data_IF_617364358942
#
_entry.id   IF_617364358942
#
_cell.length_a   1.000
_cell.length_b   1.000
_cell.length_c   1.000
_cell.angle_alpha   90.00
_cell.angle_beta   90.00
_cell.angle_gamma   90.00
#
_symmetry.space_group_name_H-M   'P 1'
#
loop_
_entity.id
_entity.type
_entity.pdbx_description
1 polymer ?
#
# COMPACT_ATOMS: atom_id res chain seq x y z
N UNK A 1 7.49 10.81 -0.42
CA UNK A 1 6.47 9.96 0.04
C UNK A 1 5.42 9.77 -1.11
N UNK A 2 4.99 8.34 -0.52
CA UNK A 2 4.31 7.40 -1.36
C UNK A 2 2.97 7.02 -0.12
N UNK A 3 1.93 7.10 -1.29
CA UNK A 3 0.61 6.28 -0.81
C UNK A 3 -0.25 5.52 -1.22
N UNK A 4 -0.70 4.78 -1.01
CA UNK A 4 -1.47 3.82 -1.84
C UNK A 4 -2.90 4.42 -2.45
N UNK A 5 -3.51 6.07 -1.76
CA UNK A 5 -4.85 6.53 -2.41
C UNK A 5 -4.25 8.15 -2.59
N UNK A 6 -5.41 8.23 -3.19
CA UNK A 6 -5.19 9.62 -3.74
C UNK A 6 -5.75 10.72 -3.07
N UNK A 7 -6.58 10.11 -2.33
CA UNK A 7 -7.23 11.18 -0.76
C UNK A 7 -6.30 11.39 -0.02
N UNK A 8 -5.67 10.37 0.49
CA UNK A 8 -4.78 9.96 1.13
C UNK A 8 -3.33 11.13 1.06
N UNK A 9 -2.76 11.18 0.10
CA UNK A 9 -1.70 12.14 -0.74
C UNK A 9 -2.35 13.44 -0.67
N UNK A 10 -3.49 13.35 -1.04
CA UNK A 10 -3.57 15.20 -0.98
C UNK A 10 -4.17 15.56 0.62
N UNK A 11 -4.33 14.94 1.47
CA UNK A 11 -4.54 15.22 2.47
C UNK A 11 -3.11 15.54 3.26
N UNK A 12 -2.11 14.76 2.90
CA UNK A 12 -0.62 14.77 3.74
C UNK A 12 0.21 15.92 2.95
N UNK A 13 -0.22 15.77 1.33
CA UNK A 13 0.81 16.82 0.24
C UNK A 13 -0.18 18.41 1.36
N UNK A 14 -1.22 18.43 1.71
CA UNK A 14 -1.89 20.08 2.15
C UNK A 14 -0.99 19.96 3.67
N UNK A 15 -1.12 18.77 4.49
CA UNK A 15 -0.34 19.09 5.50
C UNK A 15 1.07 19.19 5.85
N UNK A 16 1.82 19.21 5.18
CA UNK A 16 3.45 19.63 4.52
C UNK A 16 3.48 20.47 4.13
N UNK A 17 2.50 20.94 3.15
CA UNK A 17 2.46 22.05 2.28
C UNK A 17 1.92 23.51 3.31
N UNK A 18 1.46 23.07 4.32
CA UNK A 18 0.88 24.07 5.87
C UNK A 18 2.26 24.25 6.41
N UNK A 19 3.40 23.80 6.27
CA UNK A 19 4.75 23.49 6.96
C UNK A 19 5.64 23.74 6.40
N UNK A 20 5.92 24.45 5.09
CA UNK A 20 6.80 24.89 4.09
C UNK A 20 7.89 25.90 4.82
N UNK A 21 7.45 26.34 5.76
CA UNK A 21 8.62 27.12 6.07
C UNK A 21 9.62 26.30 7.21
N UNK A 22 9.35 25.61 7.80
CA UNK A 22 9.79 24.43 8.59
C UNK A 22 10.70 23.59 7.26
N UNK A 23 10.22 23.23 6.45
CA UNK A 23 10.62 22.18 5.37
C UNK A 23 12.31 23.02 4.73
N UNK A 24 11.56 24.04 4.35
CA UNK A 24 12.72 24.97 3.72
C UNK A 24 13.18 24.82 2.46
N UNK A 25 12.16 23.77 1.63
CA UNK A 25 11.08 23.37 0.30
C UNK A 25 10.07 23.40 -0.15
N UNK A 26 9.83 23.58 -0.95
CA UNK A 26 7.95 23.49 -1.51
C UNK A 26 7.88 21.98 -1.88
N UNK A 27 6.94 21.69 -0.81
CA UNK A 27 6.33 20.27 -1.46
C UNK A 27 6.08 19.48 -2.93
N UNK A 28 6.00 19.19 -3.80
CA UNK A 28 5.47 18.63 -5.50
C UNK A 28 4.53 17.65 -5.58
N UNK A 29 3.30 17.40 -5.74
CA UNK A 29 2.73 16.72 -6.27
C UNK A 29 2.59 16.14 -7.24
N UNK A 30 2.98 14.22 -7.69
CA UNK A 30 3.01 13.93 -8.80
C UNK A 30 1.68 14.12 -9.08
N UNK A 31 0.90 14.23 -10.34
CA UNK A 31 -0.37 14.37 -10.67
C UNK A 31 -0.82 13.12 -11.51
N UNK A 32 0.89 12.90 -12.37
CA UNK A 32 0.81 12.17 -13.90
C UNK A 32 2.06 11.23 -13.63
N UNK A 33 1.85 9.63 -14.08
CA UNK A 33 3.73 8.81 -14.52
C UNK A 33 4.05 10.34 -14.86
N UNK A 34 3.83 10.64 -16.12
CA UNK A 34 4.57 11.46 -16.88
C UNK A 34 5.83 12.63 -15.72
N UNK A 35 4.89 13.36 -15.26
CA UNK A 35 4.90 13.86 -14.33
C UNK A 35 5.19 13.44 -12.96
N UNK A 36 5.82 12.34 -12.75
CA UNK A 36 6.92 11.89 -11.48
C UNK A 36 7.98 11.68 -12.17
N UNK A 37 7.86 11.03 -13.07
CA UNK A 37 9.34 11.48 -14.09
C UNK A 37 9.97 12.26 -13.99
N UNK A 38 9.57 13.29 -14.71
CA UNK A 38 9.80 14.96 -14.73
C UNK A 38 10.54 15.13 -13.25
N UNK A 39 9.35 14.89 -12.23
CA UNK A 39 10.08 14.96 -11.49
C UNK A 39 10.92 14.67 -10.27
N UNK A 40 11.32 13.43 -10.38
CA UNK A 40 12.14 12.75 -10.26
C UNK A 40 13.63 12.98 -11.06
N UNK A 41 14.03 13.44 -12.21
CA UNK A 41 14.73 13.51 -12.64
C UNK A 41 15.67 14.78 -12.03
N UNK A 42 15.46 15.20 -11.08
CA UNK A 42 16.56 16.74 -10.96
C UNK A 42 17.63 15.61 -10.19
N UNK A 43 18.76 16.64 -10.14
CA UNK A 43 20.26 16.80 -9.50
C UNK A 43 19.99 15.99 -8.01
N UNK A 44 19.17 17.56 -7.67
CA UNK A 44 19.47 17.37 -6.31
C UNK A 44 17.43 17.80 -5.24
N UNK A 45 17.69 17.41 -4.65
CA UNK A 45 16.46 17.89 -3.44
C UNK A 45 15.54 17.56 -3.85
N UNK A 46 14.31 18.32 -3.20
CA UNK A 46 12.59 18.22 -3.16
C UNK A 46 12.00 17.18 -2.44
N UNK A 47 10.59 17.55 -2.06
CA UNK A 47 9.68 16.80 -1.43
C UNK A 47 8.74 16.62 -2.43
N UNK A 48 8.67 14.88 -2.72
CA UNK A 48 8.06 14.79 -3.81
C UNK A 48 6.68 13.60 -2.98
N UNK A 49 5.35 14.29 -3.33
CA UNK A 49 4.13 13.04 -2.97
C UNK A 49 3.92 12.71 -3.93
N UNK A 50 2.89 11.08 -4.12
CA UNK A 50 3.15 10.46 -5.08
C UNK A 50 2.51 9.37 -4.67
N UNK A 51 1.81 8.36 -5.43
CA UNK A 51 0.74 7.27 -5.15
C UNK A 51 1.44 6.26 -5.57
N UNK A 52 1.62 5.04 -5.43
CA UNK A 52 2.40 3.61 -5.51
C UNK A 52 1.78 3.35 -6.83
N UNK A 53 1.11 3.84 -7.42
CA UNK A 53 0.47 3.14 -8.40
C UNK A 53 0.69 4.16 -10.03
N UNK A 54 1.29 4.88 -9.74
CA UNK A 54 1.90 6.14 -10.64
C UNK A 54 3.79 5.27 -11.28
N UNK A 55 3.95 4.61 -10.08
CA UNK A 55 5.37 3.57 -10.73
C UNK A 55 5.06 1.72 -11.59
N UNK A 56 4.00 1.87 -12.30
CA UNK A 56 3.51 0.96 -13.01
C UNK A 56 3.84 1.19 -14.66
N UNK A 57 4.72 0.17 -15.19
CA UNK A 57 4.83 0.20 -16.30
C UNK A 57 3.51 0.75 -17.44
N UNK A 58 3.86 1.34 -18.37
CA UNK A 58 2.80 1.56 -19.63
C UNK A 58 2.14 0.32 -19.97
N UNK A 59 1.45 0.92 -21.10
CA UNK A 59 0.52 -0.46 -21.81
C UNK A 59 1.08 -1.28 -22.47
N UNK A 60 2.41 -0.72 -23.02
CA UNK A 60 3.33 -1.30 -23.78
C UNK A 60 4.40 -2.39 -23.28
N UNK A 61 4.07 -3.25 -22.28
CA UNK A 61 4.66 -3.97 -21.52
C UNK A 61 6.11 -3.95 -21.11
N UNK A 62 6.42 -2.63 -21.27
CA UNK A 62 8.18 -2.08 -21.22
C UNK A 62 8.31 -1.74 -20.11
N UNK A 63 9.86 -2.56 -19.45
CA UNK A 63 10.51 -3.09 -18.37
C UNK A 63 9.97 -1.25 -17.66
N UNK A 64 10.30 -1.17 -16.39
CA UNK A 64 9.80 -0.06 -15.41
C UNK A 64 11.84 0.88 -15.87
N UNK A 65 11.87 1.86 -16.67
CA UNK A 65 13.20 2.62 -16.49
C UNK A 65 13.45 3.10 -15.63
N UNK A 66 14.70 2.95 -14.97
CA UNK A 66 15.38 4.24 -13.80
C UNK A 66 14.96 5.17 -13.92
N UNK A 67 14.14 5.90 -13.14
CA UNK A 67 14.11 7.00 -12.55
C UNK A 67 14.91 7.85 -12.32
N UNK A 68 15.91 7.46 -11.46
CA UNK A 68 16.96 7.65 -10.74
C UNK A 68 18.01 7.07 -9.82
N UNK A 69 19.41 7.48 -10.40
CA UNK A 69 20.41 6.38 -9.67
C UNK A 69 20.97 6.83 -8.24
N UNK A 70 20.22 7.84 -7.64
CA UNK A 70 20.88 8.76 -6.55
C UNK A 70 20.25 8.00 -5.66
N UNK A 71 21.77 7.75 -4.48
CA UNK A 71 21.86 7.62 -3.70
C UNK A 71 21.60 8.18 -2.09
N UNK A 72 20.98 9.34 -2.64
CA UNK A 72 20.05 10.36 -1.42
C UNK A 72 18.97 10.88 -1.73
N UNK A 73 18.12 9.48 -1.78
CA UNK A 73 16.79 9.43 -2.01
C UNK A 73 16.04 8.42 -1.18
N UNK A 74 15.16 9.10 -0.47
CA UNK A 74 14.83 8.55 0.87
C UNK A 74 12.76 8.35 0.27
N UNK A 75 12.57 6.79 0.25
CA UNK A 75 11.21 6.95 -0.38
C UNK A 75 10.34 6.35 1.40
N UNK A 76 9.87 7.21 2.01
CA UNK A 76 8.35 7.26 2.73
C UNK A 76 7.14 6.61 2.28
N UNK A 77 6.96 5.39 2.76
CA UNK A 77 5.85 4.85 1.99
C UNK A 77 4.33 4.84 3.53
N UNK A 78 3.83 5.20 3.12
CA UNK A 78 2.39 5.36 4.33
C UNK A 78 1.49 4.27 3.71
N UNK A 79 1.09 3.52 4.81
CA UNK A 79 0.02 2.15 4.66
C UNK A 79 0.71 1.18 4.17
N UNK A 80 2.07 0.63 4.49
CA UNK A 80 3.00 0.06 3.69
C UNK A 80 2.47 -1.31 4.13
N UNK A 81 1.45 -1.68 3.41
CA UNK A 81 0.53 -3.38 3.61
C UNK A 81 1.19 -3.98 2.31
N UNK A 82 1.45 -5.22 2.69
CA UNK A 82 2.04 -6.57 2.08
C UNK A 82 0.65 -6.32 0.71
N UNK A 83 -0.44 -6.40 0.54
CA UNK A 83 -1.05 -6.69 -0.66
C UNK A 83 -0.69 -5.51 -1.61
N UNK A 84 -0.37 -4.10 -1.62
CA UNK A 84 -0.45 -3.20 -2.38
C UNK A 84 1.08 -3.04 -2.70
N UNK A 85 2.56 -3.39 -1.74
CA UNK A 85 3.74 -3.48 -1.85
C UNK A 85 4.11 -4.46 -2.05
N UNK A 86 3.48 -5.68 -2.43
CA UNK A 86 3.85 -7.20 -2.38
C UNK A 86 4.73 -7.25 -3.56
N UNK A 87 5.72 -8.22 -3.66
CA UNK A 87 6.65 -8.28 -5.00
C UNK A 87 6.00 -9.39 -5.93
N UNK A 88 4.84 -10.11 -5.26
CA UNK A 88 4.24 -11.06 -5.55
C UNK A 88 2.96 -10.72 -7.56
N UNK A 89 3.66 -11.70 -8.27
CA UNK A 89 3.38 -11.73 -9.38
C UNK A 89 2.26 -12.55 -9.70
N UNK A 90 1.33 -11.62 -10.52
CA UNK A 90 -0.02 -12.20 -10.82
C UNK A 90 0.12 -12.51 -12.53
N UNK A 91 -0.21 -13.87 -12.57
CA UNK A 91 -0.43 -14.00 -13.84
C UNK A 91 -1.12 -13.75 -14.44
N UNK A 92 -1.76 -12.89 -15.77
CA UNK A 92 -2.69 -12.17 -16.35
C UNK A 92 -2.53 -13.30 -17.77
N UNK A 93 -3.87 -13.92 -17.80
CA UNK A 93 -3.73 -14.20 -19.40
C UNK A 93 -4.62 -13.28 -20.10
N UNK A 94 -3.99 -12.95 -20.91
CA UNK A 94 -4.61 -12.26 -22.26
C UNK A 94 -4.11 -12.43 -23.41
N UNK A 95 -4.95 -12.66 -24.36
CA UNK A 95 -5.28 -13.23 -25.59
C UNK A 95 -4.46 -14.34 -25.92
N UNK A 96 -4.04 -15.61 -25.18
CA UNK A 96 -3.63 -16.48 -25.47
C UNK A 96 -1.92 -16.31 -25.00
N UNK A 97 -1.84 -14.76 -24.53
CA UNK A 97 0.08 -15.06 -23.84
C UNK A 97 -0.40 -14.72 -22.24
N UNK A 98 0.26 -15.69 -21.80
CA UNK A 98 0.59 -15.66 -20.19
C UNK A 98 1.78 -14.72 -19.68
N UNK A 99 1.04 -13.43 -19.54
CA UNK A 99 1.89 -12.08 -19.26
C UNK A 99 1.83 -12.45 -17.81
N UNK A 100 3.51 -12.01 -16.93
CA UNK A 100 3.69 -11.57 -15.61
C UNK A 100 3.12 -10.28 -14.84
N UNK A 101 2.32 -9.91 -14.05
CA UNK A 101 2.24 -8.88 -13.45
C UNK A 101 2.72 -8.78 -12.67
N UNK A 102 3.65 -8.19 -11.89
CA UNK A 102 4.10 -7.74 -10.46
C UNK A 102 3.69 -7.12 -9.53
N UNK A 103 4.11 -6.94 -8.36
CA UNK A 103 3.40 -5.65 -7.59
C UNK A 103 3.95 -4.53 -7.85
N UNK A 104 3.06 -3.61 -7.42
CA UNK A 104 3.65 -1.72 -7.63
C UNK A 104 5.49 -1.78 -7.08
N UNK A 105 5.85 -1.93 -5.87
CA UNK A 105 6.44 -2.21 -4.92
C UNK A 105 8.52 -2.79 -5.67
N UNK A 106 7.65 -3.48 -6.69
CA UNK A 106 8.73 -4.07 -8.03
C UNK A 106 9.39 -3.48 -8.66
N UNK A 107 8.00 -2.39 -9.36
CA UNK A 107 8.20 -1.65 -9.94
C UNK A 107 8.76 -0.19 -9.63
N UNK A 108 8.59 0.40 -8.51
CA UNK A 108 9.32 1.53 -7.56
C UNK A 108 10.19 1.18 -7.09
N UNK A 109 11.23 0.10 -6.67
CA UNK A 109 12.38 -0.36 -6.82
C UNK A 109 13.06 -0.46 -7.73
N UNK A 110 13.04 -1.10 -9.47
CA UNK A 110 13.46 -1.21 -10.21
C UNK A 110 13.80 0.12 -10.79
N UNK A 111 12.68 1.34 -10.63
CA UNK A 111 12.79 2.38 -11.20
C UNK A 111 13.66 3.47 -9.91
N UNK A 112 13.98 2.98 -8.35
CA UNK A 112 14.94 4.01 -7.38
C UNK A 112 15.75 3.05 -6.81
N UNK A 113 16.63 2.30 -7.65
CA UNK A 113 17.70 1.21 -6.92
C UNK A 113 18.55 1.38 -6.11
N UNK A 114 18.59 2.95 -5.87
CA UNK A 114 19.41 3.22 -4.85
C UNK A 114 18.89 3.14 -3.62
N UNK A 115 17.88 3.95 -3.61
CA UNK A 115 17.12 5.05 -2.59
C UNK A 115 16.82 3.94 -1.36
N UNK A 116 16.74 4.66 0.01
CA UNK A 116 16.45 3.87 1.55
C UNK A 116 14.84 4.25 1.14
N UNK A 117 14.54 2.77 2.01
CA UNK A 117 12.71 2.82 2.05
C UNK A 117 12.38 2.67 3.67
N UNK A 118 11.48 3.95 3.70
CA UNK A 118 10.65 3.49 5.49
C UNK A 118 9.20 3.44 5.32
N UNK A 119 8.58 2.61 5.58
CA UNK A 119 7.37 2.42 5.73
C UNK A 119 6.45 2.60 7.14
N UNK A 120 5.30 2.89 6.92
CA UNK A 120 4.89 3.45 8.25
C UNK A 120 3.25 2.45 7.98
N UNK A 121 2.83 1.76 8.92
CA UNK A 121 1.91 0.60 8.92
C UNK A 121 1.00 0.60 9.90
N UNK A 122 -0.51 0.61 9.73
CA UNK A 122 -1.23 0.42 11.59
C UNK A 122 -1.11 -0.86 11.56
N UNK A 123 -1.08 -1.91 10.96
CA UNK A 123 -1.25 -3.05 10.55
C UNK A 123 -0.58 -3.85 9.65
N UNK A 124 1.02 -4.29 10.62
CA UNK A 124 1.38 -5.28 9.95
C UNK A 124 0.85 -6.73 9.85
N UNK A 125 0.88 -7.14 8.25
CA UNK A 125 0.17 -8.46 8.04
C UNK A 125 1.16 -9.86 9.00
N UNK A 126 0.41 -10.16 10.14
CA UNK A 126 1.21 -11.17 10.60
C UNK A 126 2.16 -12.44 9.98
N UNK A 127 3.48 -11.86 10.78
CA UNK A 127 4.46 -12.65 11.21
C UNK A 127 4.46 -14.63 10.87
N UNK A 128 3.36 -14.80 9.89
CA UNK A 128 3.53 -16.22 9.39
C UNK A 128 4.21 -16.57 8.06
N UNK A 129 4.87 -15.47 7.64
CA UNK A 129 5.00 -15.69 6.23
C UNK A 129 6.58 -14.72 5.95
N UNK A 130 7.13 -15.56 5.58
CA UNK A 130 8.98 -15.07 5.84
C UNK A 130 9.22 -13.51 4.49
N UNK A 131 8.33 -12.92 4.11
CA UNK A 131 8.69 -11.95 3.30
C UNK A 131 8.65 -10.96 3.65
N UNK A 132 8.14 -9.96 4.94
CA UNK A 132 7.86 -8.83 5.02
C UNK A 132 9.60 -7.81 5.42
N UNK A 133 10.69 -8.72 6.06
CA UNK A 133 12.11 -8.20 6.16
C UNK A 133 12.19 -7.90 4.10
N UNK A 134 11.88 -8.42 3.35
CA UNK A 134 12.56 -8.53 2.28
C UNK A 134 12.46 -6.80 1.53
N UNK A 135 11.32 -6.07 1.32
CA UNK A 135 10.15 -4.99 1.55
C UNK A 135 11.03 -3.69 1.62
N UNK A 136 10.92 -3.93 3.49
CA UNK A 136 11.18 -2.72 3.90
C UNK A 136 12.88 -2.87 5.29
N UNK A 137 13.24 -4.10 5.27
CA UNK A 137 13.90 -4.65 6.29
C UNK A 137 13.15 -5.24 8.16
N UNK A 138 13.99 -4.38 8.67
CA UNK A 138 13.91 -4.49 9.85
C UNK A 138 12.79 -3.74 11.17
N UNK A 139 12.45 -4.46 12.20
CA UNK A 139 11.20 -3.35 12.38
C UNK A 139 12.13 -1.86 13.35
N UNK A 140 11.98 -0.69 12.83
CA UNK A 140 12.63 0.71 13.51
C UNK A 140 11.69 0.37 14.86
N UNK A 141 10.88 0.80 15.18
CA UNK A 141 10.41 0.81 16.11
C UNK A 141 8.58 0.58 16.15
N UNK A 142 8.12 -0.09 17.34
CA UNK A 142 6.26 -0.61 17.23
C UNK A 142 5.81 0.38 18.55
N UNK A 143 4.52 1.04 18.04
CA UNK A 143 4.07 1.59 18.54
C UNK A 143 2.76 1.54 18.59
N UNK A 144 2.05 0.39 20.04
CA UNK A 144 1.11 -0.30 19.94
C UNK A 144 -0.25 0.43 20.30
N UNK A 145 -1.50 -0.68 20.08
CA UNK A 145 -2.60 0.10 20.73
C UNK A 145 -2.83 0.31 22.14
N UNK A 146 -2.03 -0.58 22.53
CA UNK A 146 -1.75 -0.73 24.23
C UNK A 146 -1.21 0.85 25.07
N UNK A 147 0.13 0.49 24.52
CA UNK A 147 0.72 2.37 24.77
C UNK A 147 -0.10 3.26 24.56
N UNK A 148 -0.89 3.52 23.30
CA UNK A 148 -1.24 4.47 22.70
C UNK A 148 -2.89 4.70 23.71
N UNK A 149 -3.17 4.24 24.43
CA UNK A 149 -3.78 4.12 25.53
C UNK A 149 -3.58 4.61 26.60
N UNK A 150 -2.71 4.10 27.23
CA UNK A 150 -1.62 4.27 28.45
C UNK A 150 -0.92 6.00 28.41
N UNK A 151 -1.09 6.23 26.78
CA UNK A 151 -0.60 7.55 26.75
C UNK A 151 -1.24 8.89 26.92
N UNK A 152 -2.60 8.26 26.71
CA UNK A 152 -3.83 8.92 26.15
C UNK A 152 -3.75 9.72 25.19
N UNK A 153 -3.19 8.80 24.01
CA UNK A 153 -3.51 9.70 22.74
C UNK A 153 -4.52 9.25 21.99
N UNK A 154 -5.16 7.87 22.59
CA UNK A 154 -6.41 7.60 22.01
C UNK A 154 -7.00 6.94 22.94
N UNK A 155 -8.91 6.80 22.91
CA UNK A 155 -9.42 6.34 23.66
C UNK A 155 -9.59 5.08 23.45
N UNK A 156 -10.28 4.68 24.54
CA UNK A 156 -10.26 3.14 24.60
C UNK A 156 -11.57 2.44 23.70
N UNK A 157 -11.39 1.77 23.07
CA UNK A 157 -12.50 1.07 21.96
C UNK A 157 -13.32 0.08 22.77
N UNK A 158 -14.68 -0.01 23.03
CA UNK A 158 -15.51 -0.94 23.41
C UNK A 158 -16.48 -1.72 22.07
N UNK A 159 -15.94 -2.61 21.52
CA UNK A 159 -16.83 -3.37 20.83
C UNK A 159 -17.96 -4.18 21.32
N UNK A 160 -19.11 -3.95 20.58
CA UNK A 160 -20.03 -4.86 21.28
C UNK A 160 -20.37 -5.43 19.95
N UNK A 161 -20.94 -7.31 19.78
CA UNK A 161 -20.88 -7.75 18.57
C UNK A 161 -22.73 -8.27 18.34
N UNK A 162 -23.22 -7.17 17.77
CA UNK A 162 -24.77 -7.12 17.64
C UNK A 162 -25.07 -7.79 16.46
N UNK A 163 -25.07 -9.42 16.92
CA UNK A 163 -26.09 -10.52 16.32
C UNK A 163 -27.59 -10.16 16.08
N UNK A 164 -28.10 -9.66 15.26
CA UNK A 164 -29.38 -9.06 14.78
C UNK A 164 -30.35 -10.54 14.48
N UNK A 165 -31.01 -11.81 15.07
CA UNK A 165 -31.61 -12.52 14.97
C UNK A 165 -32.13 -12.47 13.66
N UNK A 166 -31.61 -12.84 12.43
CA UNK A 166 -33.01 -12.90 11.38
C UNK A 166 -33.92 -13.96 11.26
N UNK A 167 -35.09 -13.49 11.72
CA UNK A 167 -36.44 -14.57 11.79
C UNK A 167 -37.10 -14.81 10.67
N UNK A 168 -36.38 -16.25 10.51
CA UNK A 168 -37.06 -16.30 8.41
C UNK A 168 -38.46 -17.40 8.52
N UNK A 169 -39.54 -15.98 8.62
CA UNK A 169 -40.61 -16.69 8.67
C UNK A 169 -41.26 -17.19 7.59
N UNK A 170 -40.44 -17.66 6.70
CA UNK A 170 -40.98 -19.10 5.62
C UNK A 170 -39.63 -20.02 5.15
N UNK A 171 -39.09 -20.59 5.73
CA UNK A 171 -39.06 -21.92 5.10
C UNK A 171 -39.36 -23.24 5.73
N UNK A 172 -40.65 -23.70 5.08
CA UNK A 172 -41.29 -24.37 5.54
C UNK A 172 -40.99 -26.03 4.38
N UNK A 173 -40.28 -25.90 3.01
CA UNK A 173 -40.02 -26.85 2.20
C UNK A 173 -38.53 -26.65 1.66
N UNK A 174 -37.79 -26.14 1.81
CA UNK A 174 -36.90 -26.04 0.58
C UNK A 174 -35.73 -26.85 1.10
N UNK A 175 -35.29 -26.69 2.87
CA UNK A 175 -34.36 -26.78 3.65
C UNK A 175 -34.70 -28.69 3.42
N UNK A 176 -35.52 -29.23 3.38
CA UNK A 176 -35.56 -31.00 3.57
C UNK A 176 -34.61 -31.31 2.32
N UNK A 177 -34.50 -30.56 0.45
CA UNK A 177 -33.51 -31.69 -0.24
C UNK A 177 -32.07 -30.95 -0.23
N UNK A 178 -31.72 -30.22 0.21
CA UNK A 178 -30.42 -29.96 0.57
C UNK A 178 -29.43 -30.52 1.38
N UNK A 179 -30.26 -31.37 2.98
CA UNK A 179 -29.32 -31.69 3.60
C UNK A 179 -29.42 -33.18 3.21
N UNK A 180 -29.90 -33.77 2.13
CA UNK A 180 -30.14 -35.23 1.94
C UNK A 180 -28.94 -35.45 0.47
N UNK A 181 -28.33 -35.03 -0.38
CA UNK A 181 -27.44 -34.56 -1.13
C UNK A 181 -25.83 -34.84 -0.66
N UNK A 182 -25.99 -34.56 1.02
CA UNK A 182 -24.50 -33.89 1.27
C UNK A 182 -24.26 -36.04 2.07
N UNK A 183 -24.87 -36.31 2.20
CA UNK A 183 -24.00 -37.43 3.18
C UNK A 183 -23.87 -38.97 1.99
N UNK A 184 -24.23 -38.63 1.31
CA UNK A 184 -23.78 -39.97 -0.11
C UNK A 184 -23.29 -39.38 -1.40
N UNK A 185 -21.65 -39.13 -1.14
CA UNK A 185 -20.65 -39.26 -2.21
C UNK A 185 -19.45 -39.11 -1.08
#
# INVERSE_FOLDING_TARGET
>A
VVTDRNDLDNQLFSTFSKSKDLLRQIPQQATSRKNLRELLSRESGGIIFTTIHKFNPGENGDNMPVLTERKNVIVIADEAHRSQYGFEAKIIEKNDEAGIKYGYAKYMREALPNASYIGFTATPVELTDKNTPAVFGDYIDIYDMTRSVEDKTTVKIYYESRITPILCSSFSSIARNVLRKALLV
#
